data_IF_312842953988
#
_entry.id   IF_312842953988
#
_cell.length_a   1.000
_cell.length_b   1.000
_cell.length_c   1.000
_cell.angle_alpha   90.00
_cell.angle_beta   90.00
_cell.angle_gamma   90.00
#
_symmetry.space_group_name_H-M   'P 1'
#
loop_
_entity.id
_entity.type
_entity.pdbx_description
1 polymer ?
#
# COMPACT_ATOMS: atom_id res chain seq x y z
N UNK A 1 -5.32 25.77 11.75
CA UNK A 1 -4.94 24.41 12.19
C UNK A 1 -6.47 23.13 13.12
N UNK A 2 -6.12 22.02 12.00
CA UNK A 2 -7.09 21.25 12.48
C UNK A 2 -6.95 20.72 13.60
N UNK A 3 -7.96 20.12 14.23
CA UNK A 3 -7.40 19.25 15.75
C UNK A 3 -7.14 17.65 15.46
N UNK A 4 -7.47 17.06 14.40
CA UNK A 4 -7.07 15.88 14.22
C UNK A 4 -6.44 15.17 12.44
N UNK A 5 -5.91 14.03 12.45
CA UNK A 5 -6.13 13.41 11.27
C UNK A 5 -5.65 12.04 11.66
N UNK A 6 -6.46 11.38 10.24
CA UNK A 6 -6.52 10.09 10.20
C UNK A 6 -5.59 9.56 9.07
N UNK A 7 -4.57 9.17 9.10
CA UNK A 7 -3.89 8.28 7.65
C UNK A 7 -4.01 6.78 7.44
N UNK A 8 -4.47 6.41 6.37
CA UNK A 8 -4.67 4.76 6.27
C UNK A 8 -3.84 4.72 5.25
N UNK A 9 -2.63 3.67 5.00
CA UNK A 9 -1.97 3.14 3.87
C UNK A 9 -2.84 2.55 3.36
N UNK A 10 -2.91 2.20 2.16
CA UNK A 10 -3.51 1.75 0.59
C UNK A 10 -3.75 0.14 0.59
N UNK A 11 -2.14 -0.58 0.65
CA UNK A 11 -2.63 -1.97 -0.10
C UNK A 11 -2.45 -2.43 1.26
N UNK A 12 -3.01 -3.64 0.93
CA UNK A 12 -3.05 -4.61 2.50
C UNK A 12 -3.54 -4.20 3.59
N UNK A 13 -4.07 -2.25 3.52
CA UNK A 13 -5.14 -1.97 4.45
C UNK A 13 -6.56 -1.76 4.08
N UNK A 14 -6.78 -1.00 2.57
CA UNK A 14 -7.70 -0.99 2.79
C UNK A 14 -8.55 -1.88 1.69
N UNK A 15 -7.29 -2.56 1.43
CA UNK A 15 -8.27 -3.76 0.12
C UNK A 15 -7.26 -5.18 0.21
N UNK A 16 -7.37 -6.38 -0.07
CA UNK A 16 -6.31 -7.27 -0.20
C UNK A 16 -5.41 -7.08 -1.60
N UNK A 17 -4.39 -6.65 -0.97
CA UNK A 17 -3.60 -6.58 -2.18
C UNK A 17 -3.21 -8.21 -2.56
N UNK A 18 -2.92 -9.11 -1.88
CA UNK A 18 -2.53 -10.27 -2.36
C UNK A 18 -3.34 -10.98 -3.13
N UNK A 19 -4.98 -10.81 -3.01
CA UNK A 19 -5.66 -11.60 -3.52
C UNK A 19 -5.37 -10.76 -5.38
N UNK A 20 -5.14 -9.16 -5.41
CA UNK A 20 -5.26 -8.43 -6.21
C UNK A 20 -3.96 -9.37 -6.97
N UNK A 21 -3.18 -8.91 -6.71
CA UNK A 21 -1.41 -9.54 -7.29
C UNK A 21 -1.89 -10.75 -7.50
N UNK A 22 -1.89 -11.96 -6.87
CA UNK A 22 -1.87 -12.78 -7.97
C UNK A 22 -2.93 -13.10 -8.68
N UNK A 23 -3.58 -12.91 -8.61
CA UNK A 23 -4.33 -12.77 -10.05
C UNK A 23 -3.97 -12.03 -11.32
N UNK A 24 -3.45 -10.78 -10.98
CA UNK A 24 -2.48 -10.07 -12.09
C UNK A 24 -1.01 -10.68 -12.60
N UNK A 25 -0.58 -11.31 -11.34
CA UNK A 25 0.37 -12.08 -12.24
C UNK A 25 0.53 -13.50 -12.46
N UNK A 26 -0.83 -14.07 -12.28
CA UNK A 26 -1.52 -15.24 -13.18
C UNK A 26 -1.40 -14.59 -14.59
N UNK A 27 -2.16 -13.84 -14.59
CA UNK A 27 -2.75 -13.78 -16.00
C UNK A 27 -1.48 -13.05 -16.83
N UNK A 28 -0.61 -12.44 -16.56
CA UNK A 28 0.64 -12.08 -16.51
C UNK A 28 1.63 -13.17 -17.28
N UNK A 29 1.60 -14.49 -16.40
CA UNK A 29 2.20 -15.54 -16.56
C UNK A 29 1.42 -16.54 -18.09
N UNK A 30 0.27 -15.75 -17.83
CA UNK A 30 -0.54 -16.56 -18.68
C UNK A 30 -0.58 -16.36 -20.62
N UNK A 31 -0.31 -14.67 -20.45
CA UNK A 31 0.17 -14.23 -21.36
C UNK A 31 1.58 -14.42 -21.86
N UNK A 32 2.65 -14.60 -21.10
CA UNK A 32 3.96 -14.95 -21.13
C UNK A 32 4.33 -15.87 -22.17
N UNK A 33 2.94 -17.14 -21.15
CA UNK A 33 2.65 -18.57 -21.84
C UNK A 33 2.47 -18.65 -23.41
N UNK A 34 1.34 -17.84 -23.92
CA UNK A 34 0.94 -17.61 -24.96
C UNK A 34 1.51 -17.07 -26.10
N UNK A 35 2.18 -15.98 -25.83
CA UNK A 35 3.19 -15.18 -26.52
C UNK A 35 4.54 -15.26 -26.80
N UNK A 36 5.14 -16.01 -25.66
CA UNK A 36 6.34 -16.42 -25.80
C UNK A 36 6.79 -17.65 -25.47
N UNK A 37 5.89 -18.31 -25.16
CA UNK A 37 6.59 -20.34 -24.67
C UNK A 37 6.70 -20.23 -23.14
N UNK A 38 6.72 -19.06 -22.64
CA UNK A 38 7.86 -19.02 -21.24
C UNK A 38 7.01 -20.41 -20.50
N UNK A 39 7.62 -21.34 -20.24
CA UNK A 39 7.88 -22.47 -19.32
C UNK A 39 7.67 -22.50 -18.06
N UNK A 40 8.10 -21.18 -17.28
CA UNK A 40 7.68 -20.84 -15.71
C UNK A 40 6.57 -20.64 -15.00
N UNK A 41 6.19 -20.87 -13.36
CA UNK A 41 4.90 -20.58 -13.20
C UNK A 41 4.85 -19.24 -12.47
N UNK A 42 3.84 -18.71 -11.85
CA UNK A 42 3.67 -17.44 -11.57
C UNK A 42 4.54 -17.82 -9.77
N UNK A 43 4.90 -18.33 -9.13
CA UNK A 43 6.30 -18.27 -7.75
C UNK A 43 7.03 -17.97 -8.51
N UNK A 44 7.83 -18.83 -9.99
CA UNK A 44 8.89 -18.29 -10.81
C UNK A 44 8.73 -16.53 -10.78
N UNK A 45 8.16 -16.46 -11.90
CA UNK A 45 7.49 -15.08 -12.22
C UNK A 45 7.92 -13.63 -10.89
N UNK A 46 6.76 -13.99 -9.71
CA UNK A 46 7.02 -13.31 -9.26
C UNK A 46 8.02 -13.41 -8.48
N UNK A 47 8.81 -14.20 -7.63
CA UNK A 47 10.77 -14.35 -7.60
C UNK A 47 11.69 -13.40 -8.53
N UNK A 48 11.18 -13.33 -9.76
CA UNK A 48 11.93 -12.75 -10.51
C UNK A 48 11.77 -11.44 -10.44
N UNK A 49 10.39 -10.62 -10.23
CA UNK A 49 9.79 -9.39 -10.17
C UNK A 49 10.29 -8.66 -9.42
N UNK A 50 9.96 -9.49 -8.03
CA UNK A 50 10.43 -8.69 -6.91
C UNK A 50 12.19 -8.52 -6.61
N UNK A 51 12.89 -9.52 -6.82
CA UNK A 51 14.51 -9.50 -6.97
C UNK A 51 14.75 -8.98 -7.47
N UNK A 52 13.93 -8.06 -9.02
CA UNK A 52 14.73 -6.59 -9.61
C UNK A 52 14.25 -5.17 -8.92
N UNK A 53 13.20 -5.77 -8.26
CA UNK A 53 12.52 -4.39 -7.66
C UNK A 53 13.79 -4.30 -6.29
N UNK A 54 14.47 -4.87 -6.18
CA UNK A 54 15.63 -5.27 -4.66
C UNK A 54 16.57 -4.49 -5.47
N UNK A 55 17.21 -5.48 -6.52
CA UNK A 55 18.04 -4.71 -7.56
C UNK A 55 17.94 -2.94 -8.03
N UNK A 56 16.93 -2.70 -8.26
CA UNK A 56 16.81 -1.62 -8.60
C UNK A 56 16.85 -0.14 -7.39
N UNK A 57 16.33 -0.55 -6.24
CA UNK A 57 15.89 -0.29 -4.83
C UNK A 57 17.67 -0.16 -4.46
N UNK A 58 18.75 -1.27 -4.40
CA UNK A 58 20.12 -1.42 -4.39
C UNK A 58 20.83 -0.38 -5.26
N UNK A 59 20.63 -0.10 -6.54
CA UNK A 59 21.56 0.56 -7.07
C UNK A 59 21.30 2.15 -7.35
N UNK A 60 20.19 2.51 -6.95
CA UNK A 60 19.50 3.98 -7.15
C UNK A 60 18.79 4.42 -5.56
N UNK A 61 18.96 3.64 -4.60
CA UNK A 61 18.28 4.18 -3.45
C UNK A 61 17.25 4.01 -3.21
N UNK A 62 16.61 3.77 -1.92
CA UNK A 62 15.19 3.29 -1.38
C UNK A 62 14.09 4.14 -1.85
N UNK A 63 14.27 5.61 -1.81
CA UNK A 63 13.29 6.46 -2.44
C UNK A 63 13.10 6.79 -3.85
N UNK A 64 13.69 5.86 -4.45
CA UNK A 64 13.72 6.01 -5.57
C UNK A 64 12.73 5.09 -6.92
N UNK A 65 11.66 6.27 -7.24
CA UNK A 65 10.81 5.66 -7.77
C UNK A 65 10.41 4.69 -8.78
N UNK A 66 11.79 4.35 -9.42
CA UNK A 66 11.84 3.73 -10.98
C UNK A 66 12.08 1.74 -10.28
N UNK A 67 11.65 1.76 -9.14
CA UNK A 67 11.50 0.39 -8.15
C UNK A 67 10.41 0.16 -8.62
N UNK A 68 9.14 0.77 -8.28
CA UNK A 68 8.23 0.71 -8.96
C UNK A 68 7.67 0.28 -10.14
N UNK A 69 8.11 0.69 -11.35
CA UNK A 69 8.12 0.64 -12.31
C UNK A 69 7.91 -0.67 -12.64
N UNK A 70 6.45 -1.35 -12.76
CA UNK A 70 6.76 -2.86 -13.95
C UNK A 70 6.89 -2.84 -14.79
N UNK A 71 7.07 -1.70 -15.72
CA UNK A 71 7.69 -2.00 -17.24
C UNK A 71 8.77 -2.35 -17.15
N UNK A 72 10.07 -1.56 -15.98
CA UNK A 72 11.32 -1.52 -15.86
C UNK A 72 11.65 -3.16 -15.08
N UNK A 73 11.16 -3.70 -14.42
CA UNK A 73 11.49 -4.91 -14.21
C UNK A 73 10.82 -6.37 -14.73
N UNK A 74 9.37 -5.52 -15.70
CA UNK A 74 8.99 -6.82 -16.47
C UNK A 74 9.99 -7.21 -17.71
N UNK A 75 10.81 -5.61 -18.00
CA UNK A 75 11.73 -6.00 -19.65
C UNK A 75 13.20 -6.46 -18.62
N UNK A 76 13.67 -6.28 -17.58
CA UNK A 76 14.85 -7.47 -16.76
C UNK A 76 14.16 -8.52 -17.25
N UNK A 77 13.50 -9.13 -16.63
CA UNK A 77 13.13 -10.34 -16.20
C UNK A 77 13.01 -10.88 -17.58
N UNK A 78 12.27 -10.34 -18.96
CA UNK A 78 12.35 -10.80 -20.59
C UNK A 78 13.93 -11.00 -21.09
N UNK A 79 14.33 -9.76 -20.80
CA UNK A 79 15.94 -9.76 -21.25
C UNK A 79 17.00 -11.24 -20.58
N UNK A 80 16.63 -11.27 -18.89
CA UNK A 80 17.04 -12.52 -18.57
C UNK A 80 16.74 -14.00 -19.34
N UNK A 81 15.17 -14.09 -19.53
CA UNK A 81 14.65 -15.08 -19.93
C UNK A 81 14.75 -15.00 -21.16
N UNK A 82 15.70 -14.27 -21.64
CA UNK A 82 16.11 -14.21 -23.45
C UNK A 82 14.94 -13.95 -24.20
N UNK A 83 14.05 -13.00 -23.73
CA UNK A 83 12.09 -12.56 -24.76
C UNK A 83 12.77 -11.27 -25.13
N UNK A 84 12.38 -10.99 -26.22
CA UNK A 84 12.40 -9.04 -26.59
C UNK A 84 11.77 -8.75 -25.71
N UNK A 85 12.20 -7.65 -24.62
CA UNK A 85 11.39 -6.56 -23.92
C UNK A 85 10.11 -6.11 -24.57
N UNK A 86 10.80 -4.99 -25.47
CA UNK A 86 9.78 -4.69 -26.44
C UNK A 86 9.00 -5.38 -27.47
N UNK A 87 7.83 -5.37 -27.55
CA UNK A 87 6.64 -4.19 -26.96
C UNK A 87 6.17 -5.05 -26.19
N UNK A 88 6.64 -5.92 -25.19
CA UNK A 88 6.13 -7.00 -24.40
C UNK A 88 5.90 -6.75 -22.55
N UNK A 89 6.76 -5.61 -22.43
CA UNK A 89 6.95 -5.55 -20.83
C UNK A 89 6.36 -4.48 -20.59
N UNK A 90 5.55 -3.39 -21.19
CA UNK A 90 4.50 -2.18 -21.04
C UNK A 90 3.03 -2.99 -21.31
N UNK A 91 3.38 -3.95 -22.41
CA UNK A 91 2.03 -5.26 -22.43
C UNK A 91 1.75 -5.39 -20.85
N UNK A 92 2.72 -6.48 -20.32
CA UNK A 92 2.55 -7.17 -19.12
C UNK A 92 2.21 -5.65 -17.87
N UNK A 93 2.76 -4.94 -17.62
CA UNK A 93 2.29 -3.47 -16.56
C UNK A 93 0.93 -3.30 -17.31
N UNK A 94 0.59 -3.30 -18.20
CA UNK A 94 -1.04 -2.78 -18.79
C UNK A 94 -2.13 -4.15 -18.21
N UNK A 95 -1.50 -5.52 -18.80
CA UNK A 95 -2.69 -6.91 -18.36
C UNK A 95 -2.65 -6.80 -16.50
N UNK A 96 -1.19 -6.58 -15.47
CA UNK A 96 -1.07 -5.99 -14.37
C UNK A 96 -2.08 -5.41 -14.01
N UNK A 97 -2.50 -4.05 -13.93
CA UNK A 97 -3.43 -3.00 -13.88
C UNK A 97 -4.52 -3.45 -14.10
N UNK A 98 -5.15 -3.50 -15.87
CA UNK A 98 -5.98 -4.12 -15.64
C UNK A 98 -6.94 -5.08 -14.65
N UNK A 99 -6.08 -6.03 -14.29
CA UNK A 99 -6.77 -7.64 -13.59
C UNK A 99 -6.89 -6.80 -12.58
N UNK A 100 -5.39 -6.12 -11.43
CA UNK A 100 -5.50 -5.99 -10.49
C UNK A 100 -7.04 -5.03 -9.95
N UNK A 101 -6.94 -3.81 -10.97
CA UNK A 101 -8.42 -3.24 -10.67
C UNK A 101 -9.76 -3.86 -10.68
N UNK A 102 -9.93 -4.87 -11.34
CA UNK A 102 -11.09 -6.07 -11.55
C UNK A 102 -11.05 -6.46 -10.43
N UNK A 103 -9.83 -6.91 -9.40
CA UNK A 103 -10.21 -7.25 -7.90
C UNK A 103 -10.06 -6.56 -7.13
N UNK A 104 -10.23 -5.71 -7.41
CA UNK A 104 -10.65 -4.29 -6.43
C UNK A 104 -11.78 -4.69 -5.58
N UNK A 105 -11.28 -4.95 -3.95
CA UNK A 105 -12.43 -4.70 -3.16
C UNK A 105 -12.72 -4.04 -1.61
N UNK A 106 -13.36 -3.34 -1.77
CA UNK A 106 -12.73 -2.99 0.14
C UNK A 106 -13.14 -3.55 1.12
N UNK A 107 -12.18 -3.36 2.14
CA UNK A 107 -11.91 -4.37 3.21
C UNK A 107 -13.30 -3.76 3.78
N UNK A 108 -13.95 -5.17 4.71
CA UNK A 108 -14.90 -5.18 5.59
C UNK A 108 -14.95 -4.07 6.74
N UNK A 109 -15.94 -3.11 6.89
CA UNK A 109 -16.31 -2.24 7.19
C UNK A 109 -15.36 -0.86 6.92
N UNK A 110 -14.52 -0.60 6.01
CA UNK A 110 -14.12 0.16 5.79
C UNK A 110 -14.77 1.67 5.37
N UNK A 111 -15.27 1.64 4.89
CA UNK A 111 -16.97 2.47 4.24
C UNK A 111 -17.09 3.17 5.31
N UNK A 112 -17.85 2.29 5.65
CA UNK A 112 -18.35 2.91 7.32
C UNK A 112 -17.67 3.33 8.47
N UNK A 113 -16.34 3.22 8.33
CA UNK A 113 -15.45 3.88 9.10
C UNK A 113 -15.15 5.07 8.81
N UNK A 114 -14.95 5.42 7.52
CA UNK A 114 -14.43 6.09 6.76
C UNK A 114 -15.83 7.31 6.69
N UNK A 115 -16.73 6.69 6.74
CA UNK A 115 -18.31 7.66 6.30
C UNK A 115 -18.24 8.23 8.04
N UNK A 116 -18.31 7.56 9.07
CA UNK A 116 -18.18 8.16 10.44
C UNK A 116 -16.64 9.15 10.81
N UNK A 117 -16.03 8.74 10.77
CA UNK A 117 -14.57 10.09 10.47
C UNK A 117 -15.14 11.02 9.64
N UNK A 118 -15.62 10.56 8.10
CA UNK A 118 -15.82 12.11 7.93
C UNK A 118 -17.49 13.31 8.48
N UNK A 119 -17.81 12.35 8.93
CA UNK A 119 -19.67 13.02 9.98
C UNK A 119 -18.52 13.67 11.23
N UNK A 120 -17.58 13.03 11.67
CA UNK A 120 -16.57 13.53 12.75
C UNK A 120 -16.01 14.72 12.37
N UNK A 121 -16.09 15.23 11.04
CA UNK A 121 -14.91 16.16 10.72
C UNK A 121 -13.57 16.08 10.65
N UNK A 122 -13.25 15.12 11.08
CA UNK A 122 -11.90 14.51 10.31
C UNK A 122 -11.30 14.27 9.69
N UNK A 123 -9.78 14.71 9.31
CA UNK A 123 -8.83 15.04 7.90
C UNK A 123 -8.76 13.30 7.98
N UNK A 124 -9.13 12.76 6.78
CA UNK A 124 -8.50 11.51 5.82
C UNK A 124 -7.84 11.55 4.76
N UNK A 125 -6.45 11.30 5.08
CA UNK A 125 -5.62 10.84 4.24
C UNK A 125 -5.33 9.72 3.78
N UNK A 126 -5.09 9.28 2.93
CA UNK A 126 -4.03 7.38 2.25
C UNK A 126 -2.83 8.19 2.64
N UNK A 127 -1.87 7.80 2.52
CA UNK A 127 -0.30 7.62 2.79
C UNK A 127 0.32 6.89 2.48
N UNK A 128 0.46 6.45 1.02
CA UNK A 128 0.91 5.08 1.03
C UNK A 128 2.76 5.26 -0.32
N UNK A 129 3.11 3.90 -0.70
CA UNK A 129 4.30 4.06 -1.32
C UNK A 129 4.01 3.74 -2.91
N UNK A 130 4.41 3.87 -3.61
CA UNK A 130 3.78 4.12 -5.16
C UNK A 130 3.82 5.47 -6.18
N UNK A 131 3.84 5.26 -7.00
CA UNK A 131 3.20 6.18 -8.05
C UNK A 131 1.97 6.70 -8.23
N UNK A 132 1.47 7.73 -8.33
CA UNK A 132 0.22 8.33 -8.48
C UNK A 132 -0.49 7.55 -9.06
N UNK A 133 -0.32 7.75 -10.26
CA UNK A 133 -1.59 6.76 -11.02
C UNK A 133 -2.37 6.00 -11.08
N UNK A 134 -1.56 4.81 -10.35
CA UNK A 134 -2.28 3.42 -9.95
C UNK A 134 -3.08 3.90 -8.39
N UNK A 135 -2.86 4.25 -7.53
CA UNK A 135 -2.87 4.82 -6.49
C UNK A 135 -4.49 5.48 -6.56
N UNK A 136 -4.50 6.44 -7.53
CA UNK A 136 -5.72 7.41 -7.62
C UNK A 136 -6.97 6.11 -8.23
N UNK A 137 -6.06 5.77 -9.29
CA UNK A 137 -7.32 4.59 -9.54
C UNK A 137 -7.81 3.37 -8.87
N UNK A 138 -7.28 3.21 -7.95
CA UNK A 138 -7.38 2.26 -7.13
C UNK A 138 -8.34 2.92 -5.95
N UNK A 139 -8.48 3.75 -5.84
CA UNK A 139 -9.33 4.92 -4.61
C UNK A 139 -10.46 4.82 -5.31
N UNK A 140 -10.28 5.41 -6.33
CA UNK A 140 -11.52 5.72 -7.22
C UNK A 140 -12.25 4.44 -7.85
N UNK A 141 -11.93 3.54 -7.97
CA UNK A 141 -12.02 1.96 -8.12
C UNK A 141 -13.30 1.18 -7.00
N UNK A 142 -12.56 1.92 -5.42
CA UNK A 142 -12.72 1.09 -4.23
C UNK A 142 -14.17 1.96 -3.85
N UNK A 143 -14.45 3.13 -4.76
CA UNK A 143 -15.34 3.99 -4.59
C UNK A 143 -15.29 5.00 -3.26
N UNK A 144 -13.98 4.98 -2.67
CA UNK A 144 -13.75 5.74 -1.31
C UNK A 144 -13.67 7.61 -1.73
N UNK A 145 -13.67 7.87 -2.95
CA UNK A 145 -13.20 9.23 -2.96
C UNK A 145 -13.28 10.04 -2.07
N UNK A 146 -15.42 9.87 -2.67
CA UNK A 146 -16.35 11.25 -1.65
C UNK A 146 -15.71 11.21 0.24
N UNK A 147 -14.89 10.15 0.32
CA UNK A 147 -14.63 10.01 2.03
C UNK A 147 -13.33 10.13 2.36
N UNK A 148 -12.12 10.52 1.56
CA UNK A 148 -10.34 10.86 1.63
C UNK A 148 -10.69 12.27 1.26
N UNK A 149 -9.96 12.98 2.10
CA UNK A 149 -9.77 14.12 1.97
C UNK A 149 -8.19 14.47 1.30
N UNK A 150 -7.03 13.45 1.01
CA UNK A 150 -6.08 13.44 0.33
C UNK A 150 -5.66 12.40 0.17
N UNK A 151 -4.81 11.98 -1.02
CA UNK A 151 -4.05 10.87 -1.18
C UNK A 151 -2.93 11.59 -1.47
N UNK A 152 -1.48 10.78 -1.24
CA UNK A 152 -0.48 11.29 -0.56
C UNK A 152 0.28 10.25 -1.06
N UNK A 153 0.64 9.46 -2.19
CA UNK A 153 1.74 8.89 -2.57
C UNK A 153 3.21 9.28 -2.53
N UNK A 154 4.05 8.38 -2.24
CA UNK A 154 5.72 8.41 -2.23
C UNK A 154 6.08 9.24 -3.18
N UNK A 155 5.40 9.31 -4.06
CA UNK A 155 5.93 10.13 -6.03
C UNK A 155 5.82 11.73 -5.24
N UNK A 156 4.64 12.15 -4.44
CA UNK A 156 4.27 13.72 -4.20
C UNK A 156 5.45 14.13 -3.23
N UNK A 157 5.72 13.05 -2.23
CA UNK A 157 6.25 13.09 -0.95
C UNK A 157 7.32 13.45 -0.66
N UNK A 158 8.26 12.59 -2.24
CA UNK A 158 9.54 12.81 -2.37
C UNK A 158 10.27 11.84 -1.50
N UNK A 159 9.67 11.33 -0.83
CA UNK A 159 9.93 10.10 0.11
C UNK A 159 8.92 8.67 0.02
N UNK A 160 9.60 8.03 0.72
CA UNK A 160 9.07 6.19 0.92
C UNK A 160 8.76 6.52 2.53
N UNK A 161 7.88 5.41 2.85
CA UNK A 161 7.66 5.09 4.74
C UNK A 161 8.72 3.90 3.86
N UNK A 162 9.44 3.61 5.06
CA UNK A 162 9.31 4.50 6.96
C UNK A 162 10.33 5.96 6.99
N UNK A 163 10.05 6.92 6.40
CA UNK A 163 11.09 7.87 6.25
C UNK A 163 10.35 8.88 6.76
N UNK A 164 10.81 9.42 7.80
CA UNK A 164 10.19 10.59 8.37
C UNK A 164 9.42 11.76 7.80
N UNK A 165 10.27 12.14 6.43
CA UNK A 165 9.89 13.00 5.89
C UNK A 165 8.76 12.58 5.09
N UNK A 166 8.31 11.38 4.77
CA UNK A 166 6.95 10.56 4.19
C UNK A 166 5.78 11.18 5.10
N UNK A 167 6.26 10.94 6.74
CA UNK A 167 4.67 11.30 7.62
C UNK A 167 5.11 13.06 8.32
N UNK A 168 6.16 13.68 7.80
CA UNK A 168 6.22 14.70 8.18
C UNK A 168 5.50 15.39 7.08
N UNK A 169 5.18 15.27 5.82
CA UNK A 169 4.60 15.45 4.68
C UNK A 169 3.14 15.36 4.87
N UNK A 170 3.09 14.17 5.34
CA UNK A 170 1.80 14.15 5.58
C UNK A 170 0.63 14.99 6.91
N UNK A 171 1.32 15.07 7.77
CA UNK A 171 0.89 15.91 8.81
C UNK A 171 1.04 17.33 8.27
N UNK A 172 1.74 17.80 7.28
CA UNK A 172 1.67 19.33 7.19
C UNK A 172 0.71 19.52 5.89
N UNK A 173 0.56 18.66 5.43
CA UNK A 173 -0.70 18.33 4.22
C UNK A 173 -2.24 18.41 4.83
N UNK A 174 -2.33 17.89 6.37
CA UNK A 174 -2.86 18.08 6.96
C UNK A 174 -3.26 19.06 8.13
N UNK A 175 -2.35 20.29 7.63
CA UNK A 175 -2.64 21.03 9.07
C UNK A 175 -2.69 20.79 9.98
N UNK A 176 -1.90 19.76 10.58
CA UNK A 176 -2.32 19.21 12.35
C UNK A 176 -0.65 18.75 12.89
N UNK A 177 -0.78 18.87 13.97
CA UNK A 177 0.43 17.95 14.59
C UNK A 177 0.57 16.63 14.87
N UNK A 178 2.02 16.06 14.22
CA UNK A 178 1.94 14.96 14.17
C UNK A 178 1.75 14.03 15.36
N UNK A 179 1.57 14.72 16.77
CA UNK A 179 1.02 14.22 17.87
C UNK A 179 -0.45 14.06 17.74
N UNK A 180 -1.16 14.65 16.80
CA UNK A 180 -2.68 14.61 16.73
C UNK A 180 -3.31 13.87 15.52
N UNK A 181 -2.19 12.85 15.05
CA UNK A 181 -2.16 12.40 14.00
C UNK A 181 -2.41 10.48 14.03
N UNK A 182 -3.38 9.88 13.38
CA UNK A 182 -3.42 8.42 13.50
C UNK A 182 -2.70 7.94 12.27
N UNK A 183 -1.61 6.95 12.29
CA UNK A 183 -1.64 6.02 11.19
C UNK A 183 -1.79 5.11 11.58
N UNK A 184 -2.60 4.17 10.19
CA UNK A 184 -2.97 2.91 10.32
C UNK A 184 -2.85 2.45 8.69
N UNK A 185 -2.06 1.09 9.02
CA UNK A 185 -1.23 0.31 8.12
C UNK A 185 -0.62 -1.16 8.26
N UNK A 186 -0.65 -1.66 7.30
CA UNK A 186 -0.38 -3.44 7.91
C UNK A 186 0.95 -3.46 7.57
N UNK A 187 2.11 -2.62 7.76
CA UNK A 187 3.37 -3.11 7.90
C UNK A 187 4.17 -2.53 9.07
N UNK A 188 4.57 -3.24 9.82
CA UNK A 188 4.91 -2.81 11.09
C UNK A 188 6.02 -1.64 10.86
N UNK A 189 6.70 -2.01 10.13
CA UNK A 189 8.24 -1.28 9.78
C UNK A 189 7.65 0.65 9.14
N UNK A 190 6.94 -0.09 8.15
CA UNK A 190 6.71 0.95 7.55
C UNK A 190 5.87 2.23 7.73
N UNK A 191 4.69 1.37 8.00
CA UNK A 191 3.84 2.20 8.64
C UNK A 191 3.81 2.37 10.29
N UNK A 192 4.20 1.51 11.28
CA UNK A 192 3.60 2.06 12.67
C UNK A 192 5.24 2.46 12.81
N UNK A 193 6.19 2.00 12.72
CA UNK A 193 6.97 2.41 13.30
C UNK A 193 7.97 3.57 12.85
N UNK A 194 8.06 3.87 11.69
CA UNK A 194 7.56 4.69 10.90
C UNK A 194 7.08 6.53 10.88
N UNK A 195 5.70 5.71 11.36
CA UNK A 195 4.54 7.02 12.04
C UNK A 195 5.16 7.79 13.40
N UNK A 196 5.20 6.30 14.18
CA UNK A 196 5.61 6.96 15.44
C UNK A 196 7.22 7.33 15.90
N UNK A 197 8.22 7.24 15.08
CA UNK A 197 9.23 8.21 14.93
C UNK A 197 9.06 9.27 14.94
N UNK A 198 8.08 10.25 14.37
CA UNK A 198 7.65 11.37 14.17
C UNK A 198 6.68 11.65 15.39
N UNK A 199 6.14 11.02 15.88
CA UNK A 199 5.02 10.75 17.56
C UNK A 199 3.80 11.03 17.26
N UNK A 200 3.70 10.60 15.55
CA UNK A 200 2.22 10.13 15.38
C UNK A 200 1.40 8.32 16.28
N UNK A 201 0.53 8.53 16.65
CA UNK A 201 0.12 7.17 16.95
C UNK A 201 -0.29 6.09 16.05
N UNK A 202 0.99 5.18 16.01
CA UNK A 202 0.89 4.10 15.42
C UNK A 202 -0.06 2.97 15.19
N UNK A 203 -0.56 2.29 14.59
CA UNK A 203 -1.92 1.48 14.47
C UNK A 203 -1.77 0.44 13.33
N UNK A 204 -1.31 -0.63 14.03
CA UNK A 204 -1.30 -2.11 13.05
C UNK A 204 -2.48 -2.66 12.45
N UNK A 205 -3.26 -2.74 11.46
CA UNK A 205 -3.94 -3.53 10.60
C UNK A 205 -3.16 -4.60 10.59
N UNK A 206 -3.94 -5.73 10.91
CA UNK A 206 -3.61 -7.27 11.33
C UNK A 206 -4.80 -7.96 10.99
N UNK A 207 -6.00 -7.69 10.18
CA UNK A 207 -7.38 -8.95 9.59
C UNK A 207 -6.73 -10.58 10.29
N UNK A 208 -7.97 -11.46 10.69
CA UNK A 208 -6.99 -12.48 11.23
C UNK A 208 -7.28 -13.67 9.88
N UNK A 209 -6.92 -13.28 8.93
CA UNK A 209 -6.80 -13.75 7.72
C UNK A 209 -5.49 -13.94 7.08
N UNK A 210 -4.94 -12.56 7.68
CA UNK A 210 -3.34 -12.10 7.40
C UNK A 210 -2.36 -11.76 8.77
N UNK A 211 -2.51 -12.92 9.50
CA UNK A 211 -1.53 -12.73 10.98
C UNK A 211 -0.64 -12.50 10.76
N UNK A 212 -0.60 -11.52 11.60
CA UNK A 212 1.15 -11.08 11.83
C UNK A 212 1.95 -12.28 12.33
N UNK A 213 3.40 -11.84 11.88
CA UNK A 213 4.56 -12.94 12.17
C UNK A 213 4.61 -13.24 13.69
N UNK A 214 4.93 -13.82 14.17
CA UNK A 214 5.40 -14.26 16.07
C UNK A 214 6.46 -12.64 15.92
N UNK A 215 7.27 -12.79 15.23
CA UNK A 215 8.47 -11.95 15.39
C UNK A 215 7.96 -10.50 15.67
N UNK A 216 6.48 -9.95 14.84
CA UNK A 216 6.03 -9.06 14.67
C UNK A 216 5.04 -8.76 15.72
N UNK A 217 4.48 -10.09 16.56
CA UNK A 217 3.61 -10.60 17.89
C UNK A 217 4.41 -10.03 18.63
N UNK A 218 5.73 -10.38 19.07
CA UNK A 218 6.07 -10.05 20.42
C UNK A 218 6.40 -8.37 20.51
N UNK A 219 7.09 -7.93 19.48
CA UNK A 219 6.85 -6.44 19.22
C UNK A 219 5.69 -5.38 19.44
N UNK A 220 4.80 -5.86 18.73
CA UNK A 220 3.24 -5.35 19.74
C UNK A 220 3.06 -5.47 20.72
N UNK A 221 3.27 -6.28 21.29
CA UNK A 221 2.90 -6.65 22.76
C UNK A 221 4.13 -5.91 23.50
N UNK A 222 5.23 -6.19 23.70
CA UNK A 222 6.35 -5.12 24.22
C UNK A 222 5.97 -3.88 24.06
N UNK A 223 5.75 -2.97 22.59
CA UNK A 223 5.39 -1.83 22.55
C UNK A 223 4.54 -0.94 22.91
N UNK A 224 3.22 -2.19 23.16
CA UNK A 224 1.44 -1.87 23.32
C UNK A 224 0.89 -1.24 22.06
N UNK A 225 1.12 -1.19 20.99
CA UNK A 225 0.86 -0.86 19.48
C UNK A 225 -0.70 -1.84 19.49
N UNK A 226 -1.58 -0.54 19.39
CA UNK A 226 -2.80 -0.69 19.18
C UNK A 226 -3.17 -1.63 17.63
N UNK A 227 -3.72 -2.84 17.59
CA UNK A 227 -4.07 -3.51 16.86
C UNK A 227 -5.50 -3.57 15.99
N UNK A 228 -5.63 -2.66 15.13
CA UNK A 228 -7.15 -3.48 14.28
C UNK A 228 -7.45 -4.75 13.62
N UNK A 229 -8.13 -5.88 13.64
CA UNK A 229 -8.36 -6.75 12.99
C UNK A 229 -9.56 -6.55 12.32
N UNK A 230 -10.99 -6.27 12.53
CA UNK A 230 -11.46 -5.62 11.74
C UNK A 230 -12.47 -4.32 12.07
N UNK A 231 -12.18 -3.72 10.76
CA UNK A 231 -13.04 -2.46 10.97
C UNK A 231 -14.73 -2.49 11.33
N UNK A 232 -14.93 -3.42 11.55
CA UNK A 232 -16.84 -3.23 12.02
C UNK A 232 -16.30 -3.18 13.34
N UNK A 233 -15.45 -3.20 14.40
CA UNK A 233 -15.23 -3.86 15.72
C UNK A 233 -15.63 -2.21 16.65
N UNK A 234 -16.47 -1.76 17.04
CA UNK A 234 -16.95 -0.96 17.65
C UNK A 234 -15.78 -0.28 18.41
N UNK A 235 -14.87 -1.72 19.01
CA UNK A 235 -13.39 -0.56 19.78
C UNK A 235 -12.56 0.15 18.52
N UNK A 236 -13.02 0.09 17.29
CA UNK A 236 -12.16 1.25 16.52
C UNK A 236 -12.45 2.56 16.37
N UNK A 237 -13.74 3.04 16.67
CA UNK A 237 -14.17 4.76 16.98
C UNK A 237 -13.65 4.40 18.18
N UNK A 238 -13.64 3.66 19.17
CA UNK A 238 -12.87 4.50 21.01
C UNK A 238 -11.61 4.38 20.31
N UNK A 239 -10.83 3.85 19.66
CA UNK A 239 -9.34 3.60 19.40
C UNK A 239 -8.88 4.81 18.98
N UNK A 240 -9.72 5.46 17.96
CA UNK A 240 -10.00 6.70 17.23
C UNK A 240 -9.94 8.03 18.14
N UNK A 241 -10.89 8.06 19.07
CA UNK A 241 -11.01 9.08 20.42
C UNK A 241 -12.27 9.21 19.17
N UNK A 242 -13.05 8.94 18.59
CA UNK A 242 -14.46 9.30 17.50
C UNK A 242 -15.78 8.90 18.81
N UNK A 243 -16.36 9.91 19.46
CA UNK A 243 -17.79 9.93 19.98
C UNK A 243 -19.00 9.89 19.02
#
# INVERSE_FOLDING_TARGET
MRDRAVFFDLDDTLYDFGVCNRAAEEASVAYLREQLGYQGDRRAYHKSIYRYMDAIQERLGSDNLACHSRTLRNAMFLEEEGYPASPHAGRLEEIYWEVTFRYLAPEPGIIGLLKELKKAGIYVGIGTNLTAFPQYQKIARLGLSDRISQIIPSELAGFEKPSAGFFAYCAREADVDPRDCVFIGDNFLHDVTGSRALGMKGVLYAPDRRPMSEEVAEQVAREQIPVIRDYRDPMVLELLEIS
#
